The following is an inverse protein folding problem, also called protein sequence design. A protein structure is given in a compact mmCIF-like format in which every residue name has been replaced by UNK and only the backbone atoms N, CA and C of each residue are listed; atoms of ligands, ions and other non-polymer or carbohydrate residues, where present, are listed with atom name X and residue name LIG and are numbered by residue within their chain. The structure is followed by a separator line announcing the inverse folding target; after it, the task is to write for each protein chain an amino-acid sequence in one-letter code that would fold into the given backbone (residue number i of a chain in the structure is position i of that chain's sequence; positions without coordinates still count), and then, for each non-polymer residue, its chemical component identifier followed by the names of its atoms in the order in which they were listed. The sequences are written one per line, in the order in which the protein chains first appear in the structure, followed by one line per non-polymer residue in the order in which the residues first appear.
data_IF_189818740800
#
_entry.id   IF_189818740800
#
_cell.length_a   1.000
_cell.length_b   1.000
_cell.length_c   1.000
_cell.angle_alpha   90.00
_cell.angle_beta   90.00
_cell.angle_gamma   90.00
#
_symmetry.space_group_name_H-M   'P 1'
#
loop_
_entity.id
_entity.type
_entity.pdbx_description
1 polymer ?
#
# COMPACT_ATOMS: atom_id res chain seq x y z
N UNK A 1 -19.14 -5.47 -2.70
CA UNK A 1 -17.99 -5.67 -1.67
C UNK A 1 -16.91 -4.58 -1.36
N UNK A 2 -16.97 -4.82 -0.25
CA UNK A 2 -16.17 -3.21 0.62
C UNK A 2 -15.16 -3.47 1.05
N UNK A 3 -14.09 -2.50 0.58
CA UNK A 3 -12.64 -2.75 0.63
C UNK A 3 -12.41 -2.49 1.96
N UNK A 4 -11.07 -2.79 2.58
CA UNK A 4 -10.64 -2.49 3.71
C UNK A 4 -10.32 -1.27 4.22
N UNK A 5 -10.45 -0.96 5.57
CA UNK A 5 -10.27 0.36 5.94
C UNK A 5 -9.03 0.85 5.55
N UNK A 6 -9.36 1.83 4.87
CA UNK A 6 -7.58 2.79 4.98
C UNK A 6 -7.26 4.27 5.91
N UNK A 7 -5.61 3.78 6.59
CA UNK A 7 -5.81 4.67 7.61
C UNK A 7 -4.65 5.78 6.52
N UNK A 8 -4.84 6.98 6.23
CA UNK A 8 -4.15 7.53 5.28
C UNK A 8 -3.21 8.59 6.35
N UNK A 9 -1.97 7.95 6.73
CA UNK A 9 -0.86 8.88 7.21
C UNK A 9 -0.52 10.07 6.44
N UNK A 10 -0.41 10.72 6.47
CA UNK A 10 -0.01 12.32 5.73
C UNK A 10 0.65 12.96 6.94
N UNK A 11 1.87 13.80 6.36
CA UNK A 11 3.20 14.90 7.26
C UNK A 11 2.60 16.05 7.16
N UNK A 12 1.87 16.22 5.54
CA UNK A 12 1.92 17.35 5.02
C UNK A 12 0.53 17.18 5.02
N UNK A 13 -0.54 18.58 5.45
CA UNK A 13 -1.91 18.70 5.46
C UNK A 13 -2.65 19.10 3.76
N UNK A 14 -1.36 19.57 3.47
CA UNK A 14 -2.08 19.61 1.82
C UNK A 14 -2.45 18.33 0.89
N UNK A 15 -1.08 17.34 1.43
CA UNK A 15 -1.79 16.18 0.89
C UNK A 15 -2.94 15.61 1.13
N UNK A 16 -3.82 15.84 2.46
CA UNK A 16 -4.75 15.46 2.79
C UNK A 16 -5.86 16.01 2.29
N UNK A 17 -5.75 17.46 2.01
CA UNK A 17 -6.72 18.18 1.09
C UNK A 17 -6.84 17.75 -0.39
N UNK A 18 -6.27 17.82 -0.88
CA UNK A 18 -5.26 16.89 -2.37
C UNK A 18 -6.23 15.97 -2.58
N UNK A 19 -6.18 15.15 -1.85
CA UNK A 19 -7.03 13.48 -1.54
C UNK A 19 -8.33 13.79 -1.22
N UNK A 20 -8.57 14.31 -0.65
CA UNK A 20 -9.93 14.83 -0.14
C UNK A 20 -10.79 15.60 -1.69
N UNK A 21 -10.45 16.32 -2.18
CA UNK A 21 -10.80 17.26 -3.55
C UNK A 21 -10.55 16.33 -4.54
N UNK A 22 -9.97 15.33 -4.56
CA UNK A 22 -9.32 14.40 -6.03
C UNK A 22 -10.86 13.53 -5.66
N UNK A 23 -10.74 12.54 -4.41
CA UNK A 23 -11.64 11.77 -4.11
C UNK A 23 -13.28 12.30 -4.33
N UNK A 24 -13.74 13.60 -4.14
CA UNK A 24 -14.70 14.26 -4.48
C UNK A 24 -14.83 14.68 -5.91
N UNK A 25 -14.33 14.79 -6.57
CA UNK A 25 -13.99 15.15 -7.90
C UNK A 25 -14.19 13.81 -9.11
N UNK A 26 -12.93 12.85 -8.92
CA UNK A 26 -13.12 11.50 -9.52
C UNK A 26 -13.36 10.53 -9.12
N UNK A 27 -14.37 10.55 -7.82
CA UNK A 27 -15.13 8.86 -7.50
C UNK A 27 -16.28 9.46 -5.98
N UNK A 28 -16.86 10.24 -6.58
CA UNK A 28 -18.17 11.36 -5.73
C UNK A 28 -18.91 10.20 -4.95
N UNK A 29 -18.77 8.75 -5.22
CA UNK A 29 -19.60 8.09 -4.62
C UNK A 29 -18.80 6.51 -3.75
N UNK A 30 -17.76 6.98 -3.55
CA UNK A 30 -16.52 6.42 -2.89
C UNK A 30 -17.15 5.67 -1.66
N UNK A 31 -17.66 6.36 -1.08
CA UNK A 31 -17.72 6.29 0.70
C UNK A 31 -19.07 4.76 0.60
N UNK A 32 -19.47 4.60 -0.34
CA UNK A 32 -20.44 3.29 -0.64
C UNK A 32 -19.17 2.01 -0.84
N UNK A 33 -17.83 2.66 -0.98
CA UNK A 33 -17.45 1.14 -0.77
C UNK A 33 -15.83 1.28 -0.76
N UNK A 34 -15.68 2.60 0.26
CA UNK A 34 -14.26 2.50 0.60
C UNK A 34 -14.45 3.56 1.61
N UNK A 35 -13.84 3.34 3.42
CA UNK A 35 -13.92 3.44 4.77
C UNK A 35 -12.08 4.11 4.59
N UNK A 36 -12.16 5.71 4.54
CA UNK A 36 -10.81 5.78 4.39
C UNK A 36 -10.90 7.28 5.94
N UNK A 37 -9.94 6.94 6.03
CA UNK A 37 -9.42 7.86 7.16
C UNK A 37 -8.31 8.65 7.44
N UNK A 38 -8.18 10.41 7.13
CA UNK A 38 -6.68 10.29 7.32
C UNK A 38 -6.37 11.13 8.67
N UNK A 39 -5.40 10.60 8.53
CA UNK A 39 -4.28 11.12 9.74
C UNK A 39 -3.04 12.07 9.95
N UNK A 40 -3.17 13.11 10.20
CA UNK A 40 -2.06 14.26 9.70
C UNK A 40 -1.26 13.94 11.33
N UNK A 41 0.05 13.11 11.53
CA UNK A 41 1.15 13.00 11.90
C UNK A 41 1.89 12.00 11.37
N UNK A 42 3.34 12.05 12.32
CA UNK A 42 4.48 11.14 11.96
C UNK A 42 3.71 10.03 12.46
N UNK A 43 4.99 8.52 11.81
CA UNK A 43 4.48 7.45 12.44
C UNK A 43 4.65 7.23 13.69
N UNK A 44 5.96 7.88 14.20
CA UNK A 44 6.57 7.84 15.47
C UNK A 44 5.24 8.24 16.87
N UNK A 45 4.26 8.94 15.87
CA UNK A 45 3.48 9.96 17.33
C UNK A 45 2.39 8.93 17.00
N UNK A 46 2.09 8.05 16.20
CA UNK A 46 0.64 7.76 15.97
C UNK A 46 -0.28 7.03 17.10
N UNK A 47 -1.20 7.64 17.36
CA UNK A 47 -2.03 7.27 18.66
C UNK A 47 -2.01 6.02 19.10
N UNK A 48 -1.56 5.38 20.67
CA UNK A 48 -1.45 4.12 20.66
C UNK A 48 -3.14 2.97 20.99
N UNK A 49 -4.28 3.55 20.47
CA UNK A 49 -4.91 3.11 19.82
C UNK A 49 -5.71 2.84 18.57
N UNK A 50 -4.32 3.59 17.90
CA UNK A 50 -4.93 3.36 16.45
C UNK A 50 -4.21 1.97 15.72
N UNK A 51 -5.33 1.01 15.53
CA UNK A 51 -5.26 0.03 15.08
C UNK A 51 -5.12 -0.81 13.67
N UNK A 52 -4.40 -1.48 13.13
CA UNK A 52 -4.23 -1.24 11.31
C UNK A 52 -3.92 -3.09 11.61
N UNK A 53 -3.85 -3.78 10.50
CA UNK A 53 -3.32 -5.10 10.12
C UNK A 53 -2.38 -5.12 9.57
N UNK A 54 -2.08 -3.98 8.46
CA UNK A 54 -1.10 -3.98 7.51
C UNK A 54 -0.47 -2.38 7.12
N UNK A 55 0.71 -2.62 7.65
CA UNK A 55 1.36 -1.12 6.76
C UNK A 55 2.24 -0.97 5.54
N UNK A 56 2.10 -0.33 4.61
CA UNK A 56 2.25 0.09 3.33
C UNK A 56 4.05 0.68 3.33
N UNK A 57 4.83 0.12 2.82
CA UNK A 57 6.21 0.29 2.69
C UNK A 57 6.04 0.65 1.12
N UNK A 58 6.26 2.14 0.94
CA UNK A 58 6.86 2.65 -0.25
C UNK A 58 8.23 2.66 -1.03
N UNK A 59 9.04 0.83 -0.45
CA UNK A 59 9.92 0.36 -0.82
C UNK A 59 10.78 1.01 -1.77
N UNK A 60 11.72 0.40 -2.01
CA UNK A 60 12.92 0.44 -3.28
C UNK A 60 12.96 -1.44 -3.88
N UNK A 61 13.26 -1.57 -5.07
CA UNK A 61 12.75 -3.03 -5.66
C UNK A 61 13.47 -4.19 -4.83
N UNK A 62 14.77 -3.66 -3.90
CA UNK A 62 15.68 -4.73 -3.23
C UNK A 62 15.14 -4.91 -1.79
N UNK A 63 13.94 -4.70 -1.17
CA UNK A 63 13.29 -4.13 -0.03
C UNK A 63 14.06 -3.24 1.39
N UNK A 64 15.13 -2.89 1.39
CA UNK A 64 15.88 -1.94 2.23
C UNK A 64 15.31 -0.95 2.56
N UNK A 65 14.85 -1.30 3.94
CA UNK A 65 13.75 -0.36 4.67
C UNK A 65 14.36 0.59 5.57
N UNK A 66 15.43 1.47 5.39
CA UNK A 66 15.89 2.67 5.60
C UNK A 66 16.37 3.80 5.27
N UNK A 67 15.34 3.95 4.39
CA UNK A 67 15.34 5.67 4.03
C UNK A 67 13.66 6.29 4.25
N UNK A 68 13.53 7.56 4.48
CA UNK A 68 12.27 8.36 4.44
C UNK A 68 11.27 7.66 5.35
N UNK A 69 9.90 7.15 4.69
CA UNK A 69 8.83 6.29 5.46
C UNK A 69 9.20 4.81 6.06
N UNK A 70 10.46 4.38 5.25
CA UNK A 70 10.63 2.85 5.43
C UNK A 70 12.13 3.16 6.67
N UNK A 71 12.45 4.04 6.97
CA UNK A 71 13.28 4.62 8.37
C UNK A 71 12.23 4.47 9.50
N UNK A 72 11.30 5.27 9.11
CA UNK A 72 10.16 5.11 10.14
C UNK A 72 9.63 3.99 10.24
N UNK A 73 9.17 2.97 9.41
CA UNK A 73 9.00 1.56 9.78
C UNK A 73 10.08 1.05 10.83
N UNK A 74 10.97 0.71 10.43
CA UNK A 74 11.84 0.08 11.01
C UNK A 74 12.40 0.98 12.31
N UNK A 75 12.56 1.71 12.73
CA UNK A 75 12.55 2.54 14.05
C UNK A 75 11.66 2.15 14.59
N UNK A 76 10.44 2.11 14.60
CA UNK A 76 9.04 1.83 15.11
C UNK A 76 8.89 0.80 15.36
N UNK A 77 9.13 -0.42 14.73
CA UNK A 77 8.99 -1.85 15.18
C UNK A 77 10.32 -2.57 15.59
N UNK A 78 11.16 -1.95 14.94
CA UNK A 78 12.39 -2.54 15.61
C UNK A 78 13.07 -1.89 17.06
N UNK A 79 12.54 -2.09 18.19
CA UNK A 79 12.73 -1.56 19.08
C UNK A 79 14.29 -1.75 20.21
N UNK A 80 14.98 -1.19 20.47
CA UNK A 80 16.39 -0.66 21.02
C UNK A 80 16.71 -2.41 20.92
N UNK A 81 16.18 -3.23 21.87
CA UNK A 81 16.94 -4.81 21.73
C UNK A 81 16.65 -5.73 20.65
N UNK A 82 15.80 -4.62 19.58
CA UNK A 82 15.89 -5.44 18.03
C UNK A 82 17.01 -4.74 17.06
N UNK A 83 17.30 -6.04 16.63
CA UNK A 83 18.46 -5.36 14.98
C UNK A 83 17.32 -4.45 14.57
N UNK A 84 18.23 -3.52 13.81
CA UNK A 84 17.59 -2.23 13.34
C UNK A 84 17.33 -3.07 12.34
N UNK A 85 17.81 -3.88 11.45
CA UNK A 85 17.41 -4.60 10.01
C UNK A 85 16.74 -5.64 10.17
N UNK A 86 15.74 -6.53 11.15
CA UNK A 86 15.21 -7.30 11.41
C UNK A 86 14.19 -7.73 10.58
N UNK A 87 13.21 -6.05 9.74
CA UNK A 87 12.39 -6.16 8.78
C UNK A 87 13.23 -6.24 7.40
N UNK A 88 14.00 -5.27 7.09
CA UNK A 88 14.60 -5.35 5.73
C UNK A 88 15.21 -6.78 6.22
N UNK A 89 15.66 -7.73 6.79
CA UNK A 89 16.05 -9.33 6.63
C UNK A 89 14.62 -9.99 6.08
N UNK A 90 13.92 -9.74 6.71
CA UNK A 90 12.54 -11.14 6.21
C UNK A 90 11.84 -9.85 5.10
N UNK A 91 11.92 -8.85 4.93
CA UNK A 91 11.83 -8.51 3.40
C UNK A 91 12.13 -8.95 2.01
N UNK A 92 13.52 -8.79 2.60
CA UNK A 92 14.50 -9.19 1.46
C UNK A 92 14.97 -11.11 1.25
N UNK A 93 14.34 -12.03 2.95
CA UNK A 93 14.08 -12.92 2.44
C UNK A 93 12.78 -13.44 1.38
N UNK A 94 11.61 -12.84 2.20
CA UNK A 94 10.62 -12.94 0.98
C UNK A 94 10.54 -12.09 -0.43
N UNK A 95 11.29 -11.55 -1.02
CA UNK A 95 11.73 -11.02 -1.81
C UNK A 95 12.46 -11.79 -2.47
N UNK A 96 13.31 -12.65 -2.50
CA UNK A 96 14.30 -13.68 -2.68
C UNK A 96 13.20 -15.00 -3.18
N UNK A 97 12.35 -15.81 -1.92
CA UNK A 97 11.22 -16.41 -2.37
C UNK A 97 10.29 -16.32 -3.58
N UNK A 98 9.62 -15.02 -3.39
CA UNK A 98 8.98 -14.82 -5.26
C UNK A 98 9.57 -14.03 -5.78
N UNK A 99 10.71 -13.17 -5.74
CA UNK A 99 11.10 -12.63 -7.09
C UNK A 99 12.67 -13.03 -7.31
N UNK A 100 13.32 -13.60 -6.51
CA UNK A 100 14.49 -14.39 -6.88
C UNK A 100 15.30 -12.90 -6.44
N UNK A 101 14.96 -11.60 -5.24
CA UNK A 101 15.79 -10.68 -4.87
C UNK A 101 15.45 -9.41 -5.16
N UNK A 102 14.44 -9.15 -6.11
CA UNK A 102 13.86 -7.97 -6.90
C UNK A 102 12.76 -7.74 -7.19
N UNK A 103 12.28 -6.80 -6.71
CA UNK A 103 10.70 -6.78 -6.81
C UNK A 103 10.55 -5.61 -8.01
N UNK A 104 9.84 -5.79 -8.90
CA UNK A 104 9.67 -4.50 -9.82
C UNK A 104 8.93 -3.48 -9.58
N UNK A 105 9.31 -2.38 -9.71
CA UNK A 105 8.62 -1.01 -9.23
C UNK A 105 6.83 -1.07 -9.55
N UNK A 106 5.94 -1.03 -8.72
CA UNK A 106 4.59 -1.10 -9.57
C UNK A 106 3.87 -2.33 -8.76
N UNK A 107 4.53 -3.10 -8.01
CA UNK A 107 4.10 -4.73 -7.53
C UNK A 107 3.87 -4.56 -6.14
N UNK A 108 3.08 -5.14 -5.20
CA UNK A 108 3.14 -5.28 -3.81
C UNK A 108 3.50 -6.99 -3.82
N UNK A 109 4.45 -6.36 -2.55
CA UNK A 109 4.65 -7.94 -1.83
C UNK A 109 4.26 -7.73 0.17
N UNK A 110 3.38 -9.37 -0.20
CA UNK A 110 3.06 -9.19 1.46
C UNK A 110 4.39 -10.28 2.58
N UNK A 111 4.98 -8.76 2.92
CA UNK A 111 5.77 -9.87 4.43
C UNK A 111 5.24 -9.88 5.86
N UNK A 112 4.83 -11.19 6.58
CA UNK A 112 4.54 -11.57 8.12
C UNK A 112 5.80 -10.72 8.76
N UNK A 113 5.24 -9.88 9.75
CA UNK A 113 6.29 -9.34 10.81
C UNK A 113 7.03 -10.66 11.68
N UNK A 114 8.02 -10.24 11.64
CA UNK A 114 9.01 -11.48 12.48
C UNK A 114 7.99 -11.49 13.62
N UNK A 115 7.95 -12.40 14.46
CA UNK A 115 7.17 -12.90 16.13
C UNK A 115 7.58 -11.62 16.76
N UNK A 116 8.88 -11.61 16.84
CA UNK A 116 9.08 -10.75 18.39
C UNK A 116 8.90 -9.47 18.02
N UNK A 117 8.39 -8.61 16.72
CA UNK A 117 7.87 -7.73 16.14
C UNK A 117 6.62 -8.21 16.45
N UNK A 118 5.93 -8.59 16.54
CA UNK A 118 4.45 -8.92 16.61
C UNK A 118 4.09 -8.63 17.38
N UNK A 119 5.02 -9.24 18.41
CA UNK A 119 4.50 -9.61 20.38
C UNK A 119 4.81 -8.13 20.94
N UNK A 120 5.64 -7.23 20.30
CA UNK A 120 5.73 -5.64 20.92
C UNK A 120 5.11 -4.92 20.39
N UNK A 121 4.74 -4.78 18.74
CA UNK A 121 4.22 -3.53 18.60
C UNK A 121 3.09 -3.06 19.63
N UNK A 122 2.63 -2.10 19.56
CA UNK A 122 1.34 -1.26 20.17
C UNK A 122 0.23 -1.40 18.99
N UNK A 123 0.89 -1.10 17.96
CA UNK A 123 -0.89 -1.04 17.30
C UNK A 123 -1.37 -2.76 16.73
N UNK A 124 -0.74 -3.67 16.83
CA UNK A 124 -1.34 -4.94 16.37
C UNK A 124 -0.84 -5.36 14.83
N UNK A 125 -0.03 -4.07 14.13
CA UNK A 125 0.02 -4.69 13.40
C UNK A 125 0.65 -6.40 12.95
N UNK A 126 0.85 -6.68 11.71
CA UNK A 126 0.82 -8.19 11.36
C UNK A 126 1.68 -8.29 10.10
N UNK A 127 1.72 -7.46 9.02
CA UNK A 127 2.11 -7.15 7.66
C UNK A 127 3.06 -5.92 7.13
N UNK A 128 3.91 -6.08 6.57
CA UNK A 128 4.26 -4.94 5.77
C UNK A 128 4.08 -5.26 4.23
N UNK A 129 3.29 -4.27 3.46
CA UNK A 129 3.50 -4.53 2.39
C UNK A 129 4.29 -3.94 1.38
N UNK A 130 5.11 -4.39 1.05
CA UNK A 130 6.36 -3.85 0.08
C UNK A 130 5.75 -3.03 -1.24
N UNK A 131 5.79 -1.86 -1.25
CA UNK A 131 5.63 -1.66 -2.53
C UNK A 131 6.61 -0.62 -3.24
N UNK A 132 7.31 -1.22 -4.04
CA UNK A 132 8.53 -0.84 -4.41
C UNK A 132 8.12 0.57 -5.50
N UNK A 133 8.34 1.68 -4.95
CA UNK A 133 8.55 2.89 -6.35
C UNK A 133 9.34 3.26 -7.35
N UNK A 134 10.52 2.62 -7.12
CA UNK A 134 11.63 2.64 -7.45
C UNK A 134 12.63 1.34 -7.33
N UNK A 135 13.51 1.29 -8.39
CA UNK A 135 14.56 0.24 -8.14
C UNK A 135 15.83 0.88 -6.94
N UNK A 136 16.49 1.78 -6.83
CA UNK A 136 17.38 2.23 -5.85
C UNK A 136 16.72 3.99 -5.17
N UNK A 137 17.02 4.07 -4.01
CA UNK A 137 16.71 5.89 -4.22
C UNK A 137 16.82 6.56 -4.74
N UNK A 138 15.84 7.08 -5.82
CA UNK A 138 15.63 7.78 -7.08
C UNK A 138 14.46 8.78 -7.46
N UNK A 139 14.59 9.46 -8.49
CA UNK A 139 13.11 9.70 -9.46
C UNK A 139 12.50 8.83 -9.10
N UNK A 140 11.39 8.44 -9.02
CA UNK A 140 10.16 7.87 -9.56
C UNK A 140 9.14 8.45 -10.79
N UNK A 141 9.36 9.69 -11.42
CA UNK A 141 8.81 10.26 -12.78
C UNK A 141 8.84 9.47 -13.98
N UNK A 142 9.91 8.61 -14.10
CA UNK A 142 10.22 8.03 -14.90
C UNK A 142 8.96 6.98 -15.64
N UNK A 143 8.51 5.85 -14.27
CA UNK A 143 7.24 5.44 -13.96
C UNK A 143 6.28 6.35 -14.64
N UNK A 144 5.30 6.53 -14.94
CA UNK A 144 4.44 7.49 -15.35
C UNK A 144 3.08 7.20 -14.35
N UNK A 145 2.92 6.01 -13.68
CA UNK A 145 1.44 5.22 -13.43
C UNK A 145 2.09 4.69 -11.76
N UNK A 146 3.65 4.70 -11.58
CA UNK A 146 4.00 3.67 -10.31
C UNK A 146 3.14 3.82 -9.48
N UNK A 147 2.05 4.74 -8.80
CA UNK A 147 1.40 5.11 -7.49
C UNK A 147 -0.02 4.12 -8.16
N UNK A 148 -0.10 4.28 -9.38
CA UNK A 148 -1.25 3.34 -9.78
C UNK A 148 -1.25 1.55 -9.89
N UNK A 149 -0.42 1.39 -9.90
CA UNK A 149 0.42 0.07 -10.42
C UNK A 149 0.68 -0.18 -8.58
N UNK A 150 1.32 0.69 -7.96
CA UNK A 150 1.39 -0.08 -6.54
C UNK A 150 0.07 -0.06 -5.50
N UNK A 151 -1.15 0.65 -5.70
CA UNK A 151 -2.06 0.69 -5.10
C UNK A 151 -2.74 -0.44 -5.84
N UNK A 152 -3.08 -0.31 -6.94
CA UNK A 152 -3.67 -2.00 -7.54
C UNK A 152 -3.24 -3.22 -7.37
N UNK A 153 -1.54 -3.64 -7.21
CA UNK A 153 -0.98 -4.49 -7.17
C UNK A 153 -1.19 -4.95 -5.76
N UNK A 154 -1.39 -3.97 -4.23
CA UNK A 154 -1.99 -3.98 -3.37
C UNK A 154 -2.78 -4.52 -3.16
N UNK A 155 -4.10 -4.17 -3.90
CA UNK A 155 -5.66 -4.56 -3.87
C UNK A 155 -5.62 -5.73 -4.22
N UNK A 156 -4.49 -6.30 -5.28
CA UNK A 156 -4.94 -7.82 -5.47
C UNK A 156 -4.25 -8.81 -4.44
N UNK A 157 -3.13 -8.30 -4.08
CA UNK A 157 -2.72 -9.26 -2.58
C UNK A 157 -3.33 -9.05 -1.68
N UNK A 158 -3.79 -8.42 -1.36
CA UNK A 158 -4.83 -8.19 0.19
C UNK A 158 -6.19 -9.27 -0.72
N UNK A 159 -6.68 -9.07 -1.46
CA UNK A 159 -8.20 -9.81 -2.24
C UNK A 159 -7.48 -11.45 -2.20
N UNK A 160 -6.39 -11.28 -2.37
CA UNK A 160 -5.81 -12.92 -2.87
C UNK A 160 -5.43 -13.74 -0.90
N UNK A 161 -5.00 -12.77 -0.21
CA UNK A 161 -4.32 -13.18 1.67
C UNK A 161 -5.60 -13.18 1.63
N UNK A 162 -6.67 -12.51 1.60
CA UNK A 162 -8.12 -12.34 2.66
C UNK A 162 -8.99 -13.62 1.67
N UNK A 163 -8.88 -14.12 0.82
CA UNK A 163 -9.40 -15.11 -0.13
C UNK A 163 -9.06 -16.44 0.57
N UNK A 164 -7.58 -16.61 0.87
CA UNK A 164 -7.26 -17.89 0.71
C UNK A 164 -7.90 -18.09 2.46
N UNK A 165 -7.94 -17.27 3.50
CA UNK A 165 -8.46 -17.17 4.84
C UNK A 165 -9.56 -17.36 4.69
N UNK A 166 -10.43 -17.42 3.67
CA UNK A 166 -11.85 -17.70 4.02
C UNK A 166 -12.38 -19.11 3.74
N UNK A 167 -11.30 -19.68 2.81
CA UNK A 167 -11.24 -21.11 1.75
C UNK A 167 -10.78 -22.53 3.04
N UNK A 168 -10.43 -21.88 4.40
CA UNK A 168 -9.61 -22.68 5.09
C UNK A 168 -9.95 -22.60 6.54
N UNK A 169 -10.88 -23.41 6.56
CA UNK A 169 -11.54 -23.66 8.27
C UNK A 169 -10.41 -24.64 9.08
N UNK A 170 -9.26 -25.29 8.36
CA UNK A 170 -8.94 -26.06 9.19
C UNK A 170 -6.44 -25.32 9.06
N UNK A 171 -6.15 -24.19 8.51
CA UNK A 171 -5.04 -23.37 8.70
C UNK A 171 -5.01 -22.46 9.57
N UNK A 172 -5.65 -22.59 9.95
CA UNK A 172 -5.26 -20.95 11.47
C UNK A 172 -4.38 -21.40 12.77
N UNK A 173 -3.07 -22.44 12.04
CA UNK A 173 -2.33 -22.98 12.40
C UNK A 173 -0.88 -22.08 12.59
N UNK A 174 -0.96 -20.77 11.48
CA UNK A 174 0.04 -19.83 11.62
C UNK A 174 -0.37 -18.37 12.34
N UNK A 175 -1.65 -17.96 12.69
CA UNK A 175 -2.42 -16.90 13.25
C UNK A 175 -2.20 -15.88 12.32
N UNK A 176 -2.59 -16.29 11.35
CA UNK A 176 -3.00 -15.04 9.72
C UNK A 176 -4.15 -15.04 10.03
N UNK A 177 -4.53 -13.79 9.81
CA UNK A 177 -5.90 -12.87 10.35
C UNK A 177 -5.88 -12.08 9.16
N UNK A 178 -7.52 -12.13 8.80
CA UNK A 178 -8.13 -10.92 7.55
C UNK A 178 -7.09 -9.72 7.84
N UNK A 179 -6.88 -9.08 6.66
CA UNK A 179 -6.44 -8.14 6.79
C UNK A 179 -7.57 -7.00 6.56
N UNK A 180 -8.32 -6.05 7.37
CA UNK A 180 -9.24 -5.23 7.25
C UNK A 180 -9.06 -3.80 7.60
N UNK A 181 -7.75 -3.37 8.19
CA UNK A 181 -7.30 -2.22 8.13
C UNK A 181 -5.84 -1.75 7.53
N UNK A 182 -5.98 -1.11 6.52
CA UNK A 182 -4.44 -0.89 6.14
C UNK A 182 -4.19 0.93 6.25
N UNK A 183 -2.82 0.82 7.09
CA UNK A 183 -1.86 2.09 7.49
C UNK A 183 -0.82 2.16 6.25
N UNK A 184 -1.22 3.39 5.15
CA UNK A 184 -0.56 3.75 3.93
C UNK A 184 -0.10 5.25 4.17
N UNK A 185 0.90 5.73 3.35
CA UNK A 185 1.69 7.14 2.98
C UNK A 185 1.06 7.68 1.96
N UNK A 186 1.20 8.70 1.48
CA UNK A 186 1.41 9.34 0.37
C UNK A 186 3.06 8.42 -0.46
N UNK A 187 2.72 7.43 -1.31
CA UNK A 187 3.74 6.83 -2.16
C UNK A 187 4.70 7.74 -3.35
N UNK A 188 5.64 7.49 -3.24
CA UNK A 188 7.01 8.19 -4.03
C UNK A 188 6.53 9.96 -4.40
N UNK A 189 6.33 10.57 -3.27
CA UNK A 189 6.13 11.96 -3.16
C UNK A 189 7.29 12.01 -2.11
N UNK A 190 7.50 12.20 -1.57
CA UNK A 190 9.04 12.28 -0.93
C UNK A 190 10.48 11.86 -2.35
N UNK A 191 11.47 11.21 -1.98
CA UNK A 191 12.65 11.02 -2.99
C UNK A 191 12.19 10.65 -3.97
N UNK A 192 11.09 9.63 -4.26
CA UNK A 192 10.72 9.51 -6.00
C UNK A 192 9.81 10.86 -6.61
N UNK A 193 9.84 12.06 -6.08
CA UNK A 193 9.36 13.22 -6.61
C UNK A 193 8.06 13.46 -7.43
N UNK A 194 7.09 12.69 -7.00
CA UNK A 194 5.99 12.17 -7.72
C UNK A 194 5.15 13.78 -7.22
N UNK A 195 4.38 14.13 -8.34
CA UNK A 195 3.47 15.27 -7.32
C UNK A 195 2.47 15.51 -6.22
N UNK A 196 1.87 15.60 -5.04
CA UNK A 196 0.83 15.20 -4.76
C UNK A 196 -0.22 15.07 -5.45
N UNK A 197 -0.81 15.66 -6.44
CA UNK A 197 -2.05 16.05 -7.59
C UNK A 197 -1.81 14.66 -8.31
N UNK A 198 -0.70 13.70 -8.61
CA UNK A 198 -0.68 12.84 -9.73
C UNK A 198 -0.75 11.80 -8.36
N UNK A 199 -0.26 11.40 -7.27
CA UNK A 199 -0.38 10.98 -5.72
C UNK A 199 -1.41 10.50 -5.96
N UNK A 200 -2.64 11.59 -5.43
CA UNK A 200 -3.70 11.34 -5.12
C UNK A 200 -4.70 10.82 -6.04
N UNK A 201 -4.34 11.41 -7.39
CA UNK A 201 -5.40 10.86 -8.61
C UNK A 201 -5.40 9.40 -8.56
N UNK A 202 -4.19 9.16 -9.00
CA UNK A 202 -3.40 7.40 -9.15
C UNK A 202 -3.87 6.82 -8.03
N UNK A 203 -3.89 6.75 -6.80
CA UNK A 203 -4.45 6.58 -5.71
C UNK A 203 -6.10 6.06 -5.61
N UNK A 204 -6.16 7.25 -5.62
CA UNK A 204 -8.25 7.12 -6.03
C UNK A 204 -8.67 6.58 -6.81
N UNK A 205 -7.92 6.42 -8.45
CA UNK A 205 -8.39 5.97 -9.79
C UNK A 205 -8.01 4.36 -9.61
N UNK A 206 -6.86 3.84 -8.74
CA UNK A 206 -6.66 2.69 -8.57
C UNK A 206 -7.63 1.86 -7.64
N UNK A 207 -8.37 2.96 -6.44
CA UNK A 207 -8.76 2.29 -5.86
C UNK A 207 -10.75 2.09 -6.79
N UNK A 208 -10.69 3.28 -7.03
CA UNK A 208 -11.66 3.04 -7.82
C UNK A 208 -12.20 2.18 -9.07
N UNK A 209 -11.33 2.01 -9.67
CA UNK A 209 -11.23 0.78 -10.82
C UNK A 209 -11.28 -0.23 -10.60
N UNK A 210 -10.37 -0.53 -9.03
CA UNK A 210 -10.17 -1.74 -8.90
C UNK A 210 -11.82 -2.41 -7.93
N UNK A 211 -12.65 -1.51 -7.41
CA UNK A 211 -13.81 -2.29 -7.37
C UNK A 211 -14.76 -2.25 -8.38
N UNK A 212 -14.51 -1.40 -9.40
CA UNK A 212 -14.65 -2.03 -10.51
C UNK A 212 -15.07 -3.21 -10.85
N UNK A 213 -13.79 -3.56 -11.30
CA UNK A 213 -13.11 -4.90 -11.50
C UNK A 213 -13.52 -5.94 -10.53
N UNK A 214 -14.03 -5.77 -9.08
CA UNK A 214 -14.62 -6.70 -8.97
C UNK A 214 -16.36 -6.54 -8.73
N UNK A 215 -16.74 -5.42 -9.19
CA UNK A 215 -18.39 -5.65 -9.66
C UNK A 215 -18.85 -5.86 -10.73
N UNK A 216 -18.03 -6.40 -11.55
CA UNK A 216 -18.05 -6.21 -13.53
C UNK A 216 -17.33 -7.87 -13.89
N UNK A 217 -17.17 -8.51 -12.92
CA UNK A 217 -15.90 -9.68 -13.28
C UNK A 217 -16.10 -9.51 -14.71
N UNK A 218 -17.26 -9.89 -15.50
CA UNK A 218 -17.72 -10.63 -16.99
C UNK A 218 -16.93 -8.98 -17.39
N UNK A 219 -16.55 -7.79 -17.62
CA UNK A 219 -16.31 -7.01 -18.76
C UNK A 219 -14.73 -7.46 -18.13
N UNK A 220 -13.86 -7.10 -16.72
CA UNK A 220 -12.56 -7.10 -16.86
C UNK A 220 -11.86 -8.29 -17.13
N UNK A 221 -12.68 -9.75 -17.21
CA UNK A 221 -11.90 -10.94 -17.44
C UNK A 221 -11.58 -10.86 -19.16
N UNK A 222 -12.42 -9.98 -20.12
CA UNK A 222 -12.26 -10.16 -20.97
C UNK A 222 -12.37 -8.76 -22.07
N UNK A 223 -11.50 -7.74 -21.61
CA UNK A 223 -11.40 -6.44 -22.09
C UNK A 223 -10.75 -6.61 -23.42
N UNK A 224 -11.34 -5.29 -24.10
CA UNK A 224 -11.01 -4.68 -25.10
C UNK A 224 -9.87 -4.02 -25.50
N UNK A 225 -9.51 -3.34 -26.27
CA UNK A 225 -8.67 -2.11 -26.25
C UNK A 225 -10.10 -0.63 -26.53
N UNK A 226 -10.95 -1.21 -26.94
CA UNK A 226 -12.20 0.33 -27.05
C UNK A 226 -13.02 0.00 -25.66
N UNK A 227 -12.60 -1.18 -24.39
CA UNK A 227 -13.10 -1.24 -23.28
C UNK A 227 -12.25 -0.02 -22.19
N UNK A 228 -10.96 -0.05 -22.39
CA UNK A 228 -9.85 1.04 -21.65
C UNK A 228 -9.98 2.37 -21.49
N UNK A 229 -11.48 2.74 -21.11
CA UNK A 229 -11.68 4.33 -20.65
C UNK A 229 -10.92 4.50 -19.43
N UNK A 230 -10.49 3.66 -18.31
CA UNK A 230 -9.75 4.02 -17.65
C UNK A 230 -8.20 4.05 -17.64
N UNK A 231 -7.62 3.75 -18.63
CA UNK A 231 -6.43 3.41 -19.03
C UNK A 231 -6.28 5.55 -19.17
N UNK A 232 -6.85 6.00 -20.14
CA UNK A 232 -7.36 7.27 -20.27
C UNK A 232 -7.54 8.12 -19.34
N UNK A 233 -8.13 7.56 -17.84
CA UNK A 233 -8.08 8.22 -16.68
C UNK A 233 -7.23 8.35 -15.71
N UNK A 234 -5.96 7.33 -16.42
CA UNK A 234 -4.69 7.29 -15.89
C UNK A 234 -3.95 8.22 -16.23
N UNK A 235 -3.91 8.17 -17.70
CA UNK A 235 -3.26 9.31 -18.72
C UNK A 235 -2.90 10.73 -18.26
N UNK A 236 -4.21 10.91 -17.73
CA UNK A 236 -4.65 12.36 -17.11
C UNK A 236 -3.77 12.81 -16.24
N UNK A 237 -2.89 11.86 -15.27
CA UNK A 237 -1.79 11.93 -14.54
C UNK A 237 -1.04 12.61 -14.70
N UNK A 238 -0.42 11.91 -16.16
CA UNK A 238 0.91 12.07 -16.83
C UNK A 238 1.71 13.25 -16.66
N UNK A 239 0.96 14.47 -16.78
CA UNK A 239 1.69 16.10 -16.98
C UNK A 239 1.30 16.16 -15.51
N UNK A 240 1.39 15.61 -14.52
CA UNK A 240 0.94 16.73 -13.17
C UNK A 240 2.56 16.23 -12.25
#
# INVERSE_FOLDING_TARGET
MALPKFLVLCIDDRDIQTLHSTLSKHWPAHTQSLNLTTIHENLRNLPSDTKFDLIVSPANSYGILDGGFDDAISRTFCLPQHDYRALTNVAQQKLYEQWHGFAPPGTCTLVSMPRELRETNRWGCKLVALCPTMRTPDDARWDREVVYECVWSLMCEVDRWNGRNTSSSSNLANGESRIDTILITPLATGTGGVSREKWALQFVLALKHFVDAQKRPERWSRLRWEDLKEAKEVERSWQM
#
